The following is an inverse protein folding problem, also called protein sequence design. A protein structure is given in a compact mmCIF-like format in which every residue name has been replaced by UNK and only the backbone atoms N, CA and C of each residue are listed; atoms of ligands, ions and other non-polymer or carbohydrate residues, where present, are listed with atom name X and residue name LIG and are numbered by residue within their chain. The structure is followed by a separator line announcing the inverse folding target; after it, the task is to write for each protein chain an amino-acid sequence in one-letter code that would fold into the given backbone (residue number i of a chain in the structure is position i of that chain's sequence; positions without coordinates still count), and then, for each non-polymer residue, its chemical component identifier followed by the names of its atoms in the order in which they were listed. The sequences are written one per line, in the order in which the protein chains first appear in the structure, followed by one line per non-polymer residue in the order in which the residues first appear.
data_IF_047791117618
#
_entry.id   IF_047791117618
#
_cell.length_a   1.000
_cell.length_b   1.000
_cell.length_c   1.000
_cell.angle_alpha   90.00
_cell.angle_beta   90.00
_cell.angle_gamma   90.00
#
_symmetry.space_group_name_H-M   'P 1'
#
loop_
_entity.id
_entity.type
_entity.pdbx_description
1 polymer ?
#
# COMPACT_ATOMS: atom_id res chain seq x y z
N UNK A 1 30.07 -7.67 -6.40
CA UNK A 1 29.47 -8.78 -5.66
C UNK A 1 29.22 -9.89 -6.84
N UNK A 2 29.79 -10.79 -7.09
CA UNK A 2 29.59 -11.80 -8.02
C UNK A 2 28.30 -12.72 -7.63
N UNK A 3 28.04 -13.30 -9.31
CA UNK A 3 26.43 -13.35 -9.04
C UNK A 3 26.22 -14.46 -8.01
N UNK A 4 27.35 -15.59 -7.75
CA UNK A 4 27.30 -16.99 -7.01
C UNK A 4 27.12 -15.93 -5.30
N UNK A 5 27.80 -15.24 -5.63
CA UNK A 5 27.40 -14.74 -3.85
C UNK A 5 25.92 -14.11 -3.62
N UNK A 6 25.67 -13.63 -4.72
CA UNK A 6 24.43 -13.14 -4.32
C UNK A 6 23.09 -14.25 -4.18
N UNK A 7 23.24 -15.26 -4.97
CA UNK A 7 22.48 -16.55 -4.99
C UNK A 7 22.56 -17.28 -3.96
N UNK A 8 24.26 -17.36 -2.90
CA UNK A 8 24.27 -18.25 -1.92
C UNK A 8 24.02 -17.52 -0.40
N UNK A 9 23.52 -15.90 -1.09
CA UNK A 9 22.99 -15.11 0.55
C UNK A 9 21.58 -15.11 -0.04
N UNK A 10 21.28 -15.07 -1.02
CA UNK A 10 19.64 -15.32 -1.43
C UNK A 10 19.38 -16.48 -0.41
N UNK A 11 19.77 -17.62 -1.05
CA UNK A 11 19.50 -19.28 -0.25
C UNK A 11 19.85 -18.51 1.26
N UNK A 12 20.83 -18.61 1.80
CA UNK A 12 20.85 -18.34 3.35
C UNK A 12 19.89 -17.54 3.69
N UNK A 13 19.38 -16.36 3.11
CA UNK A 13 18.02 -15.43 3.95
C UNK A 13 16.78 -16.63 3.73
N UNK A 14 16.71 -17.32 2.47
CA UNK A 14 15.79 -17.99 2.53
C UNK A 14 15.60 -19.32 3.61
N UNK A 15 16.76 -19.58 3.78
CA UNK A 15 16.68 -20.72 4.91
C UNK A 15 16.47 -20.51 6.58
N UNK A 16 16.07 -19.01 6.57
CA UNK A 16 16.54 -18.70 7.92
C UNK A 16 14.82 -19.09 8.14
N UNK A 17 14.23 -19.76 9.39
CA UNK A 17 12.97 -19.42 9.83
C UNK A 17 12.12 -18.34 10.17
N UNK A 18 10.69 -18.19 9.49
CA UNK A 18 9.90 -16.56 9.23
C UNK A 18 9.84 -17.01 10.55
N UNK A 19 10.19 -15.09 10.98
CA UNK A 19 9.66 -15.18 12.54
C UNK A 19 7.81 -14.74 12.27
N UNK A 20 7.27 -15.27 12.71
CA UNK A 20 5.62 -14.57 12.77
C UNK A 20 5.56 -13.53 13.89
N UNK A 21 4.83 -12.54 13.12
CA UNK A 21 4.03 -11.23 13.91
C UNK A 21 3.37 -11.69 14.96
N UNK A 22 3.60 -11.38 16.09
CA UNK A 22 3.01 -11.94 17.42
C UNK A 22 1.01 -11.44 17.15
N UNK A 23 -0.05 -12.05 17.36
CA UNK A 23 -0.77 -11.76 16.99
C UNK A 23 -1.51 -10.58 17.70
N UNK A 24 -1.06 -10.07 18.70
CA UNK A 24 -1.76 -8.95 19.65
C UNK A 24 -0.86 -7.49 18.87
N UNK A 25 0.40 -7.73 18.34
CA UNK A 25 1.10 -6.57 17.49
C UNK A 25 0.30 -6.75 16.11
N UNK A 26 -0.24 -7.57 15.28
CA UNK A 26 -0.96 -7.69 14.42
C UNK A 26 -2.67 -6.97 14.32
N UNK A 27 -3.05 -7.14 15.77
CA UNK A 27 -4.29 -6.82 15.79
C UNK A 27 -4.43 -5.17 16.17
N UNK A 28 -3.15 -4.78 17.28
CA UNK A 28 -3.16 -3.47 17.40
C UNK A 28 -2.78 -2.27 16.39
N UNK A 29 -2.24 -3.07 15.45
CA UNK A 29 -1.69 -2.20 13.89
C UNK A 29 -3.25 -1.77 13.11
N UNK A 30 -3.99 -2.92 12.91
CA UNK A 30 -5.16 -3.35 12.66
C UNK A 30 -6.01 -2.18 13.41
N UNK A 31 -6.31 -1.94 14.50
CA UNK A 31 -6.79 -0.93 14.98
C UNK A 31 -6.86 0.15 14.52
N UNK A 32 -5.44 0.68 15.06
CA UNK A 32 -4.18 1.69 14.08
C UNK A 32 -5.53 2.18 12.90
N UNK A 33 -4.71 1.25 12.00
CA UNK A 33 -5.38 1.07 10.82
C UNK A 33 -6.82 1.82 10.72
N UNK A 34 -7.77 1.19 10.97
CA UNK A 34 -9.27 1.68 10.87
C UNK A 34 -9.29 2.93 11.78
N UNK A 35 -8.66 3.22 13.16
CA UNK A 35 -9.02 4.16 13.61
C UNK A 35 -8.13 5.54 12.48
N UNK A 36 -7.48 5.59 11.91
CA UNK A 36 -6.56 6.38 10.69
C UNK A 36 -7.00 6.91 9.59
N UNK A 37 -7.77 5.62 9.14
CA UNK A 37 -8.53 5.30 7.95
C UNK A 37 -9.93 5.44 7.73
N UNK A 38 -11.07 6.02 8.26
CA UNK A 38 -12.29 6.54 8.59
C UNK A 38 -12.94 6.95 6.99
N UNK A 39 -12.70 7.86 6.78
CA UNK A 39 -12.86 7.83 5.41
C UNK A 39 -12.55 7.16 4.38
N UNK A 40 -11.17 6.69 4.05
CA UNK A 40 -11.10 5.58 3.20
C UNK A 40 -11.98 4.72 3.24
N UNK A 41 -12.66 4.14 4.34
CA UNK A 41 -13.46 3.11 4.77
C UNK A 41 -14.59 3.54 4.20
N UNK A 42 -15.23 4.56 4.75
CA UNK A 42 -16.64 4.91 4.20
C UNK A 42 -16.84 4.98 2.47
N UNK A 43 -15.66 5.31 1.91
CA UNK A 43 -15.62 5.80 0.17
C UNK A 43 -15.75 3.84 -0.26
N UNK A 44 -14.67 3.50 0.58
CA UNK A 44 -15.02 1.85 0.27
C UNK A 44 -15.88 1.67 0.27
N UNK A 45 -16.93 1.18 1.16
CA UNK A 45 -18.29 1.03 1.48
C UNK A 45 -18.80 1.20 0.59
N UNK A 46 -19.42 2.45 0.27
CA UNK A 46 -19.96 3.14 -0.72
C UNK A 46 -19.75 2.61 -2.64
N UNK A 47 -18.60 2.46 -2.67
CA UNK A 47 -17.62 1.92 -4.16
C UNK A 47 -18.22 0.14 -3.88
N UNK A 48 -18.52 0.11 -3.09
CA UNK A 48 -19.09 -1.69 -3.36
C UNK A 48 -20.35 -1.76 -3.64
N UNK A 49 -21.19 -1.28 -3.40
CA UNK A 49 -22.36 -1.57 -4.48
C UNK A 49 -22.62 -0.07 -5.52
N UNK A 50 -21.35 0.14 -6.17
CA UNK A 50 -21.17 0.67 -7.50
C UNK A 50 -20.48 -0.13 -8.34
N UNK A 51 -19.28 -0.77 -7.90
CA UNK A 51 -18.63 -1.42 -8.92
C UNK A 51 -18.13 -2.69 -8.32
N UNK A 52 -18.07 -3.68 -8.81
CA UNK A 52 -17.63 -5.23 -8.53
C UNK A 52 -16.40 -4.95 -7.40
N UNK A 53 -16.21 -5.63 -6.06
CA UNK A 53 -15.06 -5.46 -4.84
C UNK A 53 -14.76 -4.17 -4.31
N UNK A 54 -15.84 -2.98 -5.25
CA UNK A 54 -15.36 -1.87 -4.56
C UNK A 54 -13.87 -1.09 -4.48
N UNK A 55 -13.23 -1.61 -5.89
CA UNK A 55 -12.15 -1.29 -6.51
C UNK A 55 -12.10 -1.13 -8.02
N UNK A 56 -11.44 -0.05 -8.68
CA UNK A 56 -11.66 0.02 -10.03
C UNK A 56 -10.32 -1.12 -10.67
N UNK A 57 -9.45 -1.77 -9.83
CA UNK A 57 -8.22 -2.46 -10.57
C UNK A 57 -8.55 -3.42 -9.59
N UNK A 58 -7.85 -4.58 -10.01
CA UNK A 58 -8.00 -5.90 -8.90
C UNK A 58 -6.67 -5.66 -8.42
N UNK A 59 -5.52 -5.38 -8.32
CA UNK A 59 -4.16 -4.84 -7.81
C UNK A 59 -4.50 -4.01 -6.34
N UNK A 60 -5.75 -2.88 -6.66
CA UNK A 60 -5.62 -1.99 -5.55
C UNK A 60 -6.58 -2.98 -4.57
N UNK A 61 -7.12 -4.29 -4.32
CA UNK A 61 -8.04 -4.83 -3.58
C UNK A 61 -6.75 -5.31 -2.31
N UNK A 62 -6.93 -4.21 -1.45
CA UNK A 62 -6.14 -4.33 0.06
C UNK A 62 -6.64 -4.96 1.39
N UNK A 63 -6.29 -5.18 1.87
CA UNK A 63 -6.87 -6.15 3.23
C UNK A 63 -6.29 -4.97 4.34
N UNK A 64 -7.05 -4.50 5.29
CA UNK A 64 -8.51 -4.73 5.73
C UNK A 64 -9.02 -3.82 4.59
N UNK A 65 -9.15 -2.57 3.82
CA UNK A 65 -9.58 -2.27 2.95
C UNK A 65 -8.77 -1.72 1.84
N UNK A 66 -8.98 -0.96 0.97
CA UNK A 66 -8.10 -0.12 0.34
C UNK A 66 -8.50 1.59 0.36
N UNK A 67 -6.90 1.65 0.46
CA UNK A 67 -7.12 3.29 1.14
C UNK A 67 -7.78 4.53 -0.28
N UNK A 68 -7.82 5.10 -0.44
CA UNK A 68 -8.52 6.42 -1.26
C UNK A 68 -7.51 7.06 -1.20
N UNK A 69 -6.93 7.58 -2.50
CA UNK A 69 -5.78 8.69 -2.99
C UNK A 69 -6.75 9.92 -3.65
N UNK A 70 -6.18 10.78 -2.40
CA UNK A 70 -6.99 12.20 -2.42
C UNK A 70 -6.29 12.75 -4.05
N UNK A 71 -5.05 13.13 -3.09
CA UNK A 71 -3.80 13.91 -4.41
C UNK A 71 -2.51 13.37 -4.17
N UNK A 72 -1.80 13.97 -5.54
CA UNK A 72 -0.45 14.11 -4.70
C UNK A 72 0.53 14.55 -5.60
N UNK A 73 1.75 14.77 -5.40
CA UNK A 73 2.54 15.77 -5.97
C UNK A 73 3.90 15.32 -5.81
N UNK A 74 4.72 15.40 -6.62
CA UNK A 74 6.14 14.70 -7.07
C UNK A 74 6.06 13.03 -6.15
N UNK A 75 6.83 13.00 -5.65
CA UNK A 75 6.76 11.28 -5.16
C UNK A 75 6.00 11.12 -3.60
N UNK A 76 5.18 12.31 -3.61
CA UNK A 76 4.28 11.97 -2.50
C UNK A 76 2.99 11.88 -2.43
N UNK A 77 1.90 11.40 -1.93
CA UNK A 77 0.22 10.91 -2.16
C UNK A 77 -0.13 11.33 -0.85
N UNK A 78 -1.25 11.71 -0.93
CA UNK A 78 -2.36 11.28 0.26
C UNK A 78 -3.29 10.92 -0.02
N UNK A 79 -3.43 9.65 1.35
CA UNK A 79 -4.92 9.68 1.34
C UNK A 79 -6.30 10.87 1.76
N UNK A 80 -7.81 10.32 1.54
CA UNK A 80 -8.73 10.83 1.83
C UNK A 80 -8.97 11.17 3.43
N UNK A 81 -7.81 10.68 4.34
CA UNK A 81 -8.06 10.71 5.71
C UNK A 81 -6.94 12.05 5.81
N UNK A 82 -5.78 12.08 4.47
CA UNK A 82 -4.73 13.45 5.00
C UNK A 82 -3.28 12.58 5.64
N UNK A 83 -3.65 11.61 5.42
CA UNK A 83 -2.20 10.88 5.69
C UNK A 83 -1.44 10.80 4.59
N UNK A 84 0.15 11.11 5.07
CA UNK A 84 1.07 11.29 3.80
C UNK A 84 1.64 9.92 3.50
N UNK A 85 1.74 9.48 2.40
CA UNK A 85 2.79 8.40 1.93
C UNK A 85 3.96 8.45 0.85
N UNK A 86 4.94 7.88 0.81
CA UNK A 86 5.59 8.21 -0.20
C UNK A 86 4.99 6.94 -1.36
N UNK A 87 4.90 7.37 -2.59
CA UNK A 87 4.64 6.36 -3.79
C UNK A 87 5.57 5.75 -4.16
N UNK A 88 6.16 4.59 -4.17
CA UNK A 88 7.24 4.10 -4.99
C UNK A 88 6.73 3.31 -5.97
N UNK A 89 5.52 3.10 -6.26
CA UNK A 89 4.70 2.11 -7.36
C UNK A 89 4.63 2.98 -8.61
N UNK A 90 4.20 4.66 -8.29
CA UNK A 90 3.91 5.40 -9.67
C UNK A 90 3.04 5.29 -10.52
N UNK A 91 1.58 4.76 -9.74
CA UNK A 91 0.34 4.33 -10.63
C UNK A 91 0.98 3.16 -11.40
N UNK A 92 2.24 2.38 -10.73
CA UNK A 92 2.98 1.02 -11.72
C UNK A 92 3.64 1.70 -13.10
N UNK A 93 4.15 2.66 -12.64
CA UNK A 93 5.67 3.77 -13.41
C UNK A 93 5.24 4.54 -14.38
N UNK A 94 3.95 4.85 -14.87
CA UNK A 94 3.79 5.40 -15.68
C UNK A 94 4.05 6.90 -15.42
N UNK A 95 3.75 7.36 -14.19
CA UNK A 95 4.14 8.49 -13.90
C UNK A 95 5.73 8.89 -13.86
N UNK A 96 6.51 9.27 -14.71
CA UNK A 96 7.95 9.32 -14.48
C UNK A 96 8.23 10.41 -14.02
N UNK A 97 7.77 11.60 -14.12
CA UNK A 97 7.93 13.18 -13.79
C UNK A 97 6.89 13.46 -12.38
N UNK A 98 6.64 12.11 -12.01
CA UNK A 98 5.70 12.62 -10.41
C UNK A 98 4.68 13.18 -10.18
N UNK A 99 3.73 12.99 -9.32
CA UNK A 99 2.43 13.19 -9.43
C UNK A 99 2.17 15.11 -9.40
N UNK A 100 1.54 15.35 -10.22
CA UNK A 100 0.54 16.74 -10.39
C UNK A 100 2.14 17.54 -11.00
N UNK A 101 3.00 17.26 -11.71
CA UNK A 101 4.27 17.84 -12.89
C UNK A 101 2.94 19.23 -13.43
N UNK A 102 3.23 20.86 -13.06
CA UNK A 102 3.50 21.62 -13.59
C UNK A 102 4.95 21.47 -13.84
N UNK A 103 4.14 22.19 -15.69
CA UNK A 103 5.26 22.49 -16.76
C UNK A 103 5.86 24.13 -16.51
#
# INVERSE_FOLDING_TARGET
MEFDEIISRKKEILSRPARPIPAEKLEAERKLFYQRNKRSLELFEKAKNLIPGGVQHNLSQNKPFPLTMDRGKGWKVWDADGNEYTDYLMCGAPIMLGHGFDE
#
